data_IF_451907788203
#
_entry.id   IF_451907788203
#
_cell.length_a   1.000
_cell.length_b   1.000
_cell.length_c   1.000
_cell.angle_alpha   90.00
_cell.angle_beta   90.00
_cell.angle_gamma   90.00
#
_symmetry.space_group_name_H-M   'P 1'
#
loop_
_entity.id
_entity.type
_entity.pdbx_description
1 polymer ?
#
# COMPACT_ATOMS: atom_id res chain seq x y z
N UNK A 1 -21.85 9.45 12.67
CA UNK A 1 -20.93 8.04 11.50
C UNK A 1 -19.33 8.57 11.10
N UNK A 2 -19.72 10.01 10.23
CA UNK A 2 -18.64 10.56 10.06
C UNK A 2 -17.08 10.59 11.08
N UNK A 3 -17.57 10.96 12.31
CA UNK A 3 -16.44 11.25 13.52
C UNK A 3 -15.72 9.82 13.88
N UNK A 4 -16.71 8.80 13.41
CA UNK A 4 -16.28 7.62 14.65
C UNK A 4 -15.03 6.74 13.23
N UNK A 5 -15.34 7.01 12.24
CA UNK A 5 -14.05 6.94 11.10
C UNK A 5 -13.17 7.30 11.17
N UNK A 6 -13.50 8.77 11.58
CA UNK A 6 -11.80 9.44 11.04
C UNK A 6 -11.28 9.01 12.62
N UNK A 7 -11.54 8.51 14.11
CA UNK A 7 -11.18 7.76 15.31
C UNK A 7 -10.42 6.35 14.93
N UNK A 8 -11.06 5.52 13.98
CA UNK A 8 -10.60 4.75 13.40
C UNK A 8 -9.54 4.33 12.81
N UNK A 9 -9.45 5.43 11.83
CA UNK A 9 -8.18 6.09 10.65
C UNK A 9 -6.82 6.06 11.78
N UNK A 10 -7.21 6.88 12.57
CA UNK A 10 -6.34 7.43 13.71
C UNK A 10 -5.81 6.76 14.41
N UNK A 11 -6.46 5.38 14.86
CA UNK A 11 -6.15 4.06 15.72
C UNK A 11 -5.41 3.56 15.29
N UNK A 12 -5.89 3.25 13.43
CA UNK A 12 -4.95 2.21 12.87
C UNK A 12 -3.61 2.93 12.56
N UNK A 13 -3.75 3.93 12.51
CA UNK A 13 -2.42 4.79 11.96
C UNK A 13 -1.39 5.79 12.83
N UNK A 14 -1.77 5.69 14.64
CA UNK A 14 -1.40 6.37 15.30
C UNK A 14 0.08 6.05 15.18
N UNK A 15 0.75 4.56 14.98
CA UNK A 15 2.15 4.79 14.99
C UNK A 15 2.77 5.57 13.88
N UNK A 16 2.41 5.68 12.72
CA UNK A 16 2.73 6.72 12.00
C UNK A 16 2.50 8.02 11.79
N UNK A 17 1.31 8.20 12.05
CA UNK A 17 1.01 9.99 13.08
C UNK A 17 2.24 10.17 13.81
N UNK A 18 3.03 9.39 14.31
CA UNK A 18 4.18 9.82 15.65
C UNK A 18 4.90 9.87 14.77
N UNK A 19 5.29 9.09 13.23
CA UNK A 19 6.66 9.88 12.48
C UNK A 19 6.52 10.93 11.91
N UNK A 20 5.15 11.25 11.21
CA UNK A 20 5.28 12.46 9.97
C UNK A 20 3.89 13.44 10.17
N UNK A 21 3.18 13.25 11.02
CA UNK A 21 2.39 14.01 12.12
C UNK A 21 0.78 13.41 10.73
N UNK A 22 -0.26 14.31 11.42
CA UNK A 22 -1.55 14.47 10.85
C UNK A 22 -1.30 15.25 8.76
N UNK A 23 -0.30 15.95 8.83
CA UNK A 23 -0.09 16.37 7.23
C UNK A 23 0.75 15.24 6.68
N UNK A 24 1.68 14.90 7.61
CA UNK A 24 2.34 13.83 6.56
C UNK A 24 1.23 12.64 6.22
N UNK A 25 0.34 11.85 7.02
CA UNK A 25 -0.62 11.55 6.56
C UNK A 25 -1.64 11.58 5.22
N UNK A 26 -1.98 13.31 5.56
CA UNK A 26 -2.79 13.78 4.05
C UNK A 26 -1.97 14.02 3.18
N UNK A 27 -0.82 14.31 3.36
CA UNK A 27 0.29 14.20 1.76
C UNK A 27 -0.03 12.89 1.33
N UNK A 28 0.15 11.72 1.91
CA UNK A 28 0.22 10.41 1.79
C UNK A 28 -1.49 10.00 0.96
N UNK A 29 -2.56 10.06 1.87
CA UNK A 29 -3.68 9.89 1.76
C UNK A 29 -3.85 10.57 0.24
N UNK A 30 -3.69 11.91 -0.19
CA UNK A 30 -3.94 12.69 -1.47
C UNK A 30 -2.41 12.74 -2.70
N UNK A 31 -1.64 11.88 -2.45
CA UNK A 31 -1.10 11.31 -3.09
C UNK A 31 -1.69 10.14 -4.17
N UNK A 32 -0.77 10.21 -5.64
CA UNK A 32 -1.04 9.32 -6.74
C UNK A 32 0.25 9.01 -6.70
N UNK A 33 0.98 7.56 -6.57
CA UNK A 33 2.20 6.92 -7.50
C UNK A 33 2.07 6.21 -8.71
N UNK A 34 2.80 5.92 -9.65
CA UNK A 34 3.00 5.28 -10.85
C UNK A 34 4.07 4.00 -10.76
N UNK A 35 3.66 3.15 -10.61
CA UNK A 35 4.56 1.79 -10.55
C UNK A 35 5.20 1.64 -11.63
N UNK A 36 6.13 1.37 -11.80
CA UNK A 36 6.74 1.14 -13.75
C UNK A 36 7.34 -0.22 -13.50
N UNK A 37 7.06 -1.02 -14.06
CA UNK A 37 7.26 -2.63 -14.36
C UNK A 37 6.92 -3.24 -12.59
N UNK A 38 6.04 -4.11 -12.89
CA UNK A 38 5.96 -4.81 -11.18
C UNK A 38 6.27 -6.08 -11.12
N UNK A 39 8.17 -5.47 -10.63
CA UNK A 39 8.92 -6.71 -10.79
C UNK A 39 8.98 -6.51 -9.04
N UNK A 40 9.45 -7.78 -8.48
CA UNK A 40 9.51 -8.19 -6.74
C UNK A 40 9.72 -7.11 -5.86
N UNK A 41 10.92 -6.20 -6.49
CA UNK A 41 11.28 -4.84 -5.65
C UNK A 41 10.07 -3.74 -5.50
N UNK A 42 9.57 -3.33 -6.63
CA UNK A 42 8.66 -2.74 -7.15
C UNK A 42 6.99 -2.91 -6.23
N UNK A 43 7.01 -4.01 -6.15
CA UNK A 43 5.27 -4.42 -5.54
C UNK A 43 5.46 -4.38 -3.89
N UNK A 44 7.24 -5.13 -3.29
CA UNK A 44 7.38 -4.52 -2.25
C UNK A 44 7.46 -3.18 -1.75
N UNK A 45 7.88 -2.20 -2.50
CA UNK A 45 7.57 -0.58 -2.67
C UNK A 45 6.41 -0.43 -2.36
N UNK A 46 5.79 -0.93 -3.47
CA UNK A 46 3.85 -0.48 -3.31
C UNK A 46 3.38 -0.94 -2.32
N UNK A 47 3.61 -1.95 -1.75
CA UNK A 47 3.10 -2.49 -0.58
C UNK A 47 3.32 -1.98 0.83
N UNK A 48 5.07 -1.44 0.82
CA UNK A 48 5.27 -0.60 2.17
C UNK A 48 4.06 1.13 1.82
N UNK A 49 3.97 1.38 0.70
CA UNK A 49 3.46 2.70 0.57
C UNK A 49 1.58 2.44 0.67
N UNK A 50 1.02 0.93 0.32
CA UNK A 50 -0.06 0.83 0.59
C UNK A 50 -0.93 0.61 2.18
N UNK A 51 0.05 -0.11 2.60
CA UNK A 51 0.17 -0.28 3.95
C UNK A 51 -0.46 0.72 5.32
N UNK A 52 0.37 1.97 4.49
CA UNK A 52 0.36 3.23 5.66
C UNK A 52 -0.67 4.08 5.12
N UNK A 53 -1.61 3.65 3.25
CA UNK A 53 -2.53 4.27 3.37
C UNK A 53 -2.11 5.67 2.51
N UNK A 54 -1.39 5.22 1.22
CA UNK A 54 -1.27 5.83 0.11
C UNK A 54 -2.92 6.29 -0.81
N UNK A 55 -2.92 7.32 -1.32
CA UNK A 55 -4.71 7.92 -1.80
C UNK A 55 -5.12 6.60 -3.36
N UNK A 56 -4.18 7.06 -3.68
CA UNK A 56 -4.07 6.17 -5.44
C UNK A 56 -2.62 5.42 -6.18
N UNK A 57 -3.00 4.54 -6.48
CA UNK A 57 -1.58 4.17 -7.54
C UNK A 57 -1.99 3.39 -8.96
N UNK A 58 -1.10 3.67 -9.49
CA UNK A 58 -1.19 2.99 -11.02
C UNK A 58 -0.15 2.11 -11.16
N UNK A 59 -0.36 1.13 -11.47
CA UNK A 59 1.17 -0.26 -12.02
C UNK A 59 0.42 0.03 -13.77
N UNK A 60 2.47 0.46 -14.24
CA UNK A 60 2.09 0.06 -15.60
C UNK A 60 3.62 -0.90 -16.28
N UNK A 61 2.63 -1.89 -16.46
CA UNK A 61 3.74 -3.13 -16.70
C UNK A 61 3.24 -3.82 -18.14
N UNK A 62 4.48 -3.40 -19.38
CA UNK A 62 4.06 -4.56 -20.38
C UNK A 62 4.41 -5.39 -20.83
N UNK A 63 4.81 -6.32 -19.46
CA UNK A 63 5.22 -7.58 -19.34
C UNK A 63 4.47 -8.49 -18.88
N UNK A 64 3.93 -9.60 -19.87
CA UNK A 64 3.36 -10.95 -19.01
C UNK A 64 3.62 -11.24 -18.33
N UNK A 65 2.93 -11.63 -16.89
CA UNK A 65 2.98 -12.66 -15.85
C UNK A 65 3.57 -13.73 -16.52
N UNK A 66 5.05 -14.03 -15.79
CA UNK A 66 5.65 -15.76 -15.95
C UNK A 66 5.62 -16.28 -14.84
N UNK A 67 5.76 -17.53 -14.43
CA UNK A 67 5.30 -18.53 -13.97
C UNK A 67 6.72 -18.40 -12.45
N UNK A 68 7.42 -17.56 -13.06
CA UNK A 68 8.54 -16.55 -11.81
C UNK A 68 8.02 -15.97 -11.26
N UNK A 69 7.19 -15.22 -11.63
CA UNK A 69 6.54 -13.80 -11.07
C UNK A 69 5.80 -14.44 -9.67
N UNK A 70 4.88 -15.57 -10.03
CA UNK A 70 4.33 -15.79 -8.83
C UNK A 70 4.74 -16.44 -7.70
N UNK A 71 6.05 -17.11 -7.76
CA UNK A 71 6.16 -17.62 -7.06
C UNK A 71 7.62 -16.55 -5.85
N UNK A 72 8.30 -15.57 -6.25
CA UNK A 72 9.01 -14.40 -5.61
C UNK A 72 8.00 -13.45 -5.89
N UNK A 73 6.64 -13.18 -6.01
CA UNK A 73 5.80 -11.63 -5.56
C UNK A 73 4.66 -12.36 -4.50
N UNK A 74 5.50 -12.31 -3.27
CA UNK A 74 4.43 -12.02 -2.14
C UNK A 74 3.09 -12.31 -2.00
N UNK A 75 2.43 -11.54 -3.30
CA UNK A 75 1.19 -11.01 -3.23
C UNK A 75 0.56 -11.99 -4.37
N UNK A 76 1.10 -12.80 -5.35
CA UNK A 76 0.60 -14.00 -6.37
C UNK A 76 0.17 -15.06 -5.65
N UNK A 77 0.75 -15.50 -4.51
CA UNK A 77 1.43 -16.95 -3.75
C UNK A 77 -0.26 -17.08 -2.36
N UNK A 78 -0.46 -15.73 -2.10
CA UNK A 78 -0.87 -16.13 -0.99
C UNK A 78 -2.36 -14.70 -0.57
N UNK A 79 -3.86 -14.97 -0.89
CA UNK A 79 -4.37 -14.02 -0.60
C UNK A 79 -4.73 -13.24 0.70
N UNK A 80 -4.51 -11.77 -0.06
CA UNK A 80 -4.51 -10.38 0.86
C UNK A 80 -4.93 -11.09 2.49
N UNK A 81 -6.28 -11.60 2.38
CA UNK A 81 -6.94 -11.94 3.55
C UNK A 81 -5.73 -12.59 4.50
N UNK A 82 -4.47 -13.10 4.50
CA UNK A 82 -3.50 -13.92 5.48
C UNK A 82 -2.70 -12.59 6.78
N UNK A 83 -2.97 -11.11 5.58
CA UNK A 83 -1.65 -10.46 6.17
C UNK A 83 -3.03 -9.14 7.66
N UNK A 84 -4.33 -9.44 7.48
CA UNK A 84 -4.96 -8.99 8.64
C UNK A 84 -5.62 -9.36 9.78
N UNK A 85 -4.33 -9.65 10.44
CA UNK A 85 -4.48 -10.17 11.74
C UNK A 85 -4.49 -8.64 12.46
#
# INVERSE_FOLDING_TARGET
>A
MAQLGKLLKEQKYDRQLRLWGDHGQEALESAHVCLINATATGTEILKNLVLPGIGSFTIIDGNQVSGEDAGNKTELQLPWNSYKN
#
